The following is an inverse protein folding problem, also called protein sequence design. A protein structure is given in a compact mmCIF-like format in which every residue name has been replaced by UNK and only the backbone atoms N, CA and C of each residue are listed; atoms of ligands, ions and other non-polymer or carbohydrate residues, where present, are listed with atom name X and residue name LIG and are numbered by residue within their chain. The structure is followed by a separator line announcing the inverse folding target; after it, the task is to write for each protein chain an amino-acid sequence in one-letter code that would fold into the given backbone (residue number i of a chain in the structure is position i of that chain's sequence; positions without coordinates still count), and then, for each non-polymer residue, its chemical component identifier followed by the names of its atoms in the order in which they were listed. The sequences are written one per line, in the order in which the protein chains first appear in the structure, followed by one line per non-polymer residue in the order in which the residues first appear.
data_IF_056492313853
#
_entry.id   IF_056492313853
#
_cell.length_a   1.000
_cell.length_b   1.000
_cell.length_c   1.000
_cell.angle_alpha   90.00
_cell.angle_beta   90.00
_cell.angle_gamma   90.00
#
_symmetry.space_group_name_H-M   'P 1'
#
loop_
_entity.id
_entity.type
_entity.pdbx_description
1 polymer ?
#
# COMPACT_ATOMS: atom_id res chain seq x y z
N UNK A 1 -22.60 16.94 1.15
CA UNK A 1 -22.37 16.10 -0.18
C UNK A 1 -21.67 14.81 0.33
N UNK A 2 -22.08 14.40 1.12
CA UNK A 2 -21.35 12.78 1.91
C UNK A 2 -21.49 11.58 1.20
N UNK A 3 -22.12 11.59 -0.06
CA UNK A 3 -22.12 10.56 -1.14
C UNK A 3 -21.09 10.51 -2.78
N UNK A 4 -20.78 11.53 -2.79
CA UNK A 4 -20.05 12.11 -3.61
C UNK A 4 -18.46 11.43 -3.45
N UNK A 5 -18.08 11.98 -2.17
CA UNK A 5 -16.71 11.40 -1.03
C UNK A 5 -16.58 10.33 -1.35
N UNK A 6 -18.03 9.07 -1.23
CA UNK A 6 -17.89 7.78 -1.10
C UNK A 6 -17.48 7.08 -1.95
N UNK A 7 -18.01 7.54 -3.41
CA UNK A 7 -17.36 7.40 -4.62
C UNK A 7 -15.99 7.55 -4.74
N UNK A 8 -15.61 8.64 -4.76
CA UNK A 8 -14.40 8.70 -5.45
C UNK A 8 -13.10 7.78 -4.15
N UNK A 9 -13.81 7.99 -2.83
CA UNK A 9 -12.93 6.64 -2.02
C UNK A 9 -13.00 5.50 -2.18
N UNK A 10 -14.05 5.19 -2.60
CA UNK A 10 -13.76 3.60 -3.36
C UNK A 10 -13.43 3.55 -4.73
N UNK A 11 -13.35 4.65 -5.70
CA UNK A 11 -12.49 4.36 -6.80
C UNK A 11 -10.90 4.47 -6.25
N UNK A 12 -10.61 5.60 -5.75
CA UNK A 12 -9.15 5.28 -4.98
C UNK A 12 -9.12 3.90 -4.47
N UNK A 13 -9.69 3.43 -3.49
CA UNK A 13 -9.23 2.15 -2.90
C UNK A 13 -9.05 0.96 -3.62
N UNK A 14 -9.66 1.11 -4.74
CA UNK A 14 -10.08 -0.06 -6.53
C UNK A 14 -8.79 -0.07 -6.84
N UNK A 15 -8.64 1.10 -7.10
CA UNK A 15 -7.29 2.03 -7.90
C UNK A 15 -5.50 1.38 -7.27
N UNK A 16 -5.87 1.85 -5.73
CA UNK A 16 -4.71 1.50 -4.80
C UNK A 16 -4.39 -0.28 -4.88
N UNK A 17 -5.83 -0.68 -4.54
CA UNK A 17 -5.91 -2.71 -4.82
C UNK A 17 -4.99 -2.99 -6.16
N UNK A 18 -5.75 -2.61 -6.84
CA UNK A 18 -4.95 -2.83 -8.46
C UNK A 18 -3.57 -2.87 -8.58
N UNK A 19 -3.09 -1.69 -7.98
CA UNK A 19 -1.36 -1.38 -7.90
C UNK A 19 -1.05 -2.18 -6.74
N UNK A 20 -1.76 -2.62 -5.57
CA UNK A 20 -0.94 -3.59 -5.14
C UNK A 20 -0.68 -5.14 -5.57
N UNK A 21 -1.76 -5.47 -6.11
CA UNK A 21 -1.39 -6.30 -7.10
C UNK A 21 -1.14 -6.55 -8.32
N UNK A 22 -0.43 -5.34 -8.64
CA UNK A 22 0.85 -5.42 -9.58
C UNK A 22 2.03 -5.52 -9.49
N UNK A 23 2.14 -5.63 -8.25
CA UNK A 23 3.42 -5.76 -7.32
C UNK A 23 3.63 -7.88 -7.40
N UNK A 24 2.85 -8.29 -7.71
CA UNK A 24 2.80 -9.64 -7.93
C UNK A 24 3.04 -10.04 -9.76
N UNK A 25 2.91 -9.24 -10.32
CA UNK A 25 2.51 -9.00 -11.48
C UNK A 25 4.14 -9.01 -12.61
N UNK A 26 4.27 -7.78 -12.21
CA UNK A 26 5.54 -6.79 -12.54
C UNK A 26 6.26 -6.36 -11.73
N UNK A 27 6.88 -7.34 -10.94
CA UNK A 27 7.51 -6.88 -9.01
C UNK A 27 8.99 -6.09 -9.83
N UNK A 28 9.72 -6.08 -10.67
CA UNK A 28 11.01 -5.86 -11.77
C UNK A 28 10.69 -3.96 -11.10
N UNK A 29 9.62 -3.07 -11.53
CA UNK A 29 9.24 -1.84 -11.60
C UNK A 29 9.46 -1.17 -10.15
N UNK A 30 8.89 -2.46 -9.27
CA UNK A 30 9.06 -1.34 -7.86
C UNK A 30 10.02 -1.85 -6.92
N UNK A 31 10.81 -2.96 -7.31
CA UNK A 31 12.67 -3.28 -6.75
C UNK A 31 13.24 -1.83 -6.46
N UNK A 32 13.16 -1.12 -7.08
CA UNK A 32 13.88 0.28 -7.07
C UNK A 32 13.63 1.17 -6.67
N UNK A 33 12.48 1.16 -5.84
CA UNK A 33 11.61 2.31 -4.76
C UNK A 33 11.79 1.06 -3.77
N UNK A 34 11.82 -0.15 -3.68
CA UNK A 34 11.91 -1.02 -2.25
C UNK A 34 12.92 -0.98 -1.90
N UNK A 35 14.04 -1.16 -2.70
CA UNK A 35 15.32 -1.28 -2.58
C UNK A 35 16.07 -0.04 -1.16
N UNK A 36 16.09 0.77 -0.95
CA UNK A 36 16.49 2.02 -0.03
C UNK A 36 15.78 1.63 1.16
N UNK A 37 14.74 1.50 0.95
CA UNK A 37 13.76 0.57 2.21
C UNK A 37 14.64 -0.61 2.86
N UNK A 38 14.92 -1.75 2.18
CA UNK A 38 15.16 -3.22 2.01
C UNK A 38 16.11 -3.61 1.15
N UNK A 39 17.34 -2.91 1.34
CA UNK A 39 18.63 -3.27 0.47
C UNK A 39 18.69 -4.96 0.78
N UNK A 40 18.47 -5.83 1.87
CA UNK A 40 17.89 -7.09 1.70
C UNK A 40 16.49 -7.54 1.11
N UNK A 41 16.35 -9.16 0.60
CA UNK A 41 15.68 -9.71 0.19
C UNK A 41 14.39 -8.44 -0.41
N UNK A 42 14.58 -7.58 -1.13
CA UNK A 42 14.06 -6.19 -1.95
C UNK A 42 12.48 -7.50 -2.72
N UNK A 43 12.77 -8.25 -3.28
CA UNK A 43 11.52 -9.05 -3.94
C UNK A 43 10.67 -9.46 -3.08
N UNK A 44 10.74 -10.09 -1.95
CA UNK A 44 10.29 -10.75 -0.97
C UNK A 44 9.56 -9.26 -0.25
N UNK A 45 9.79 -8.33 0.14
CA UNK A 45 9.34 -6.91 0.34
C UNK A 45 8.18 -5.67 -0.68
N UNK A 46 8.68 -6.17 -2.09
CA UNK A 46 7.85 -5.94 -3.00
C UNK A 46 6.80 -6.49 -3.20
N UNK A 47 6.47 -7.92 -2.92
CA UNK A 47 5.62 -9.05 -2.01
C UNK A 47 4.40 -8.46 -0.95
N UNK A 48 5.36 -8.01 0.13
CA UNK A 48 4.55 -7.72 1.40
C UNK A 48 4.24 -6.38 0.56
N UNK A 49 4.57 -5.52 0.21
CA UNK A 49 4.56 -4.00 0.41
C UNK A 49 3.08 -4.52 -0.86
N UNK A 50 2.85 -5.06 -1.62
CA UNK A 50 2.09 -5.44 -2.80
C UNK A 50 0.17 -5.76 -2.18
N UNK A 51 0.94 -6.43 -0.89
CA UNK A 51 -0.30 -7.34 -0.49
C UNK A 51 -0.99 -6.50 0.96
N UNK A 52 -0.03 -5.58 1.09
CA UNK A 52 -0.43 -3.89 2.33
C UNK A 52 -1.65 -3.59 1.27
N UNK A 53 -0.49 -2.60 0.26
CA UNK A 53 -1.55 -1.84 -0.77
C UNK A 53 -2.66 -2.62 -0.87
N UNK A 54 -2.95 -4.27 -1.37
CA UNK A 54 -4.40 -4.76 -1.80
C UNK A 54 -4.57 -4.97 -0.57
N UNK A 55 -4.97 -4.57 0.87
CA UNK A 55 -5.37 -4.91 1.50
C UNK A 55 -6.00 -3.31 1.96
N UNK A 56 -5.26 -2.63 1.75
CA UNK A 56 -5.49 -1.22 2.13
C UNK A 56 -6.76 -0.74 1.41
N UNK A 57 -6.43 -1.00 -0.02
CA UNK A 57 -7.30 -0.48 -1.27
C UNK A 57 -8.41 -1.08 -0.83
N UNK A 58 -8.87 -2.39 -0.63
CA UNK A 58 -9.78 -2.96 -0.97
C UNK A 58 -10.52 -3.03 0.62
N UNK A 59 -9.49 -2.55 1.76
CA UNK A 59 -9.91 -1.93 3.07
C UNK A 59 -10.85 -0.37 2.92
N UNK A 60 -10.25 0.51 1.92
CA UNK A 60 -10.49 2.03 1.76
C UNK A 60 -12.12 1.59 0.59
N UNK A 61 -11.96 0.89 0.13
CA UNK A 61 -13.46 0.79 -1.11
C UNK A 61 -14.23 0.36 -0.30
N UNK A 62 -14.58 -0.42 0.70
CA UNK A 62 -15.48 -0.35 1.84
C UNK A 62 -15.78 0.22 2.67
N UNK A 63 -17.27 0.89 2.59
CA UNK A 63 -17.26 2.26 3.77
C UNK A 63 -17.11 1.44 5.06
N UNK A 64 -17.43 0.38 5.60
CA UNK A 64 -17.28 0.00 7.19
C UNK A 64 -15.77 -0.11 7.36
N UNK A 65 -14.93 -0.34 6.66
CA UNK A 65 -13.25 -0.77 6.85
C UNK A 65 -12.15 0.49 6.82
N UNK A 66 -12.89 1.31 5.93
CA UNK A 66 -12.35 2.71 5.63
C UNK A 66 -11.54 3.47 7.03
N UNK A 67 -11.95 3.72 8.16
CA UNK A 67 -11.14 3.65 8.87
C UNK A 67 -10.70 3.37 9.62
N UNK A 68 -10.05 1.87 9.82
CA UNK A 68 -9.04 0.78 9.86
C UNK A 68 -8.66 0.87 8.64
N UNK A 69 -8.84 0.83 7.51
CA UNK A 69 -7.38 0.71 6.28
C UNK A 69 -6.47 2.43 6.47
N UNK A 70 -7.11 3.34 6.95
CA UNK A 70 -6.65 4.48 7.28
C UNK A 70 -5.56 4.06 8.01
N UNK A 71 -5.66 3.50 9.19
CA UNK A 71 -4.80 3.37 10.41
C UNK A 71 -3.92 3.05 9.96
N UNK A 72 -4.12 1.36 9.20
CA UNK A 72 -3.23 0.70 9.02
C UNK A 72 -2.06 0.97 7.84
N UNK A 73 -2.64 2.01 6.74
CA UNK A 73 -1.64 2.46 6.39
C UNK A 73 -0.94 3.69 6.67
N UNK A 74 -1.92 4.10 7.67
CA UNK A 74 -0.07 5.28 8.39
C UNK A 74 -0.07 4.55 9.65
N UNK A 75 0.18 3.46 9.99
CA UNK A 75 1.11 2.54 11.03
C UNK A 75 1.81 1.91 9.71
N UNK A 76 1.64 1.71 8.26
CA UNK A 76 2.74 1.05 7.76
C UNK A 76 3.25 1.87 7.30
N UNK A 77 3.16 2.93 6.63
CA UNK A 77 4.26 4.09 6.30
C UNK A 77 5.11 4.58 7.30
N UNK A 78 4.97 4.48 8.68
CA UNK A 78 6.13 4.99 9.83
C UNK A 78 7.06 3.72 10.16
N UNK A 79 6.06 2.41 9.47
CA UNK A 79 7.14 1.58 9.42
C UNK A 79 8.25 1.42 8.80
N UNK A 80 8.09 1.87 7.28
CA UNK A 80 8.86 1.63 6.04
C UNK A 80 9.57 3.09 6.07
N UNK A 81 9.13 4.07 6.49
CA UNK A 81 9.88 5.82 6.43
C UNK A 81 10.85 5.38 7.81
N UNK A 82 10.53 4.81 9.04
CA UNK A 82 11.78 4.16 9.98
C UNK A 82 12.87 3.07 9.28
N UNK A 83 12.02 2.44 8.37
CA UNK A 83 13.10 1.68 7.89
C UNK A 83 14.06 2.65 6.84
N UNK A 84 13.59 3.40 5.86
CA UNK A 84 14.45 3.74 5.21
C UNK A 84 15.45 4.91 5.89
N UNK A 85 15.32 5.07 7.25
CA UNK A 85 15.70 5.99 8.12
C UNK A 85 17.05 5.41 8.59
N UNK A 86 17.05 3.65 8.64
CA UNK A 86 17.96 3.23 9.76
C UNK A 86 18.77 2.68 8.47
N UNK A 87 18.47 2.15 7.29
CA UNK A 87 19.19 1.83 6.17
C UNK A 87 20.21 2.80 5.61
N UNK A 88 20.02 4.45 6.08
CA UNK A 88 20.94 5.16 5.57
C UNK A 88 22.26 5.47 6.86
#
# INVERSE_FOLDING_TARGET
MPQQNSRAATVAGLVLAGTGLSHFVVPQVYESFTKPAFPDNTRTHVYIDGGIETVVGLGLAARKTRKLALAGLVAYLLYLGGNVVRQK
#
